data_IF_032860132061
#
_entry.id   IF_032860132061
#
_cell.length_a   1.000
_cell.length_b   1.000
_cell.length_c   1.000
_cell.angle_alpha   90.00
_cell.angle_beta   90.00
_cell.angle_gamma   90.00
#
_symmetry.space_group_name_H-M   'P 1'
#
loop_
_entity.id
_entity.type
_entity.pdbx_description
1 polymer ?
#
# COMPACT_ATOMS: atom_id res chain seq x y z
N UNK A 1 -10.96 21.33 -3.53
CA UNK A 1 -10.16 22.69 -4.20
C UNK A 1 -8.62 22.93 -3.49
N UNK A 2 -8.75 22.17 -1.98
CA UNK A 2 -7.47 22.29 -1.21
C UNK A 2 -6.68 21.72 -1.81
N UNK A 3 -7.36 20.33 -1.58
CA UNK A 3 -6.45 18.42 -2.03
C UNK A 3 -5.33 18.86 -3.02
N UNK A 4 -5.94 19.62 -4.38
CA UNK A 4 -5.26 19.80 -5.37
C UNK A 4 -3.68 20.56 -5.34
N UNK A 5 -4.05 21.54 -4.32
CA UNK A 5 -3.11 22.50 -3.76
C UNK A 5 -2.19 21.92 -3.13
N UNK A 6 -1.97 21.04 -2.36
CA UNK A 6 -1.81 20.63 -1.64
C UNK A 6 -0.70 19.21 -1.68
N UNK A 7 -1.39 18.63 -2.32
CA UNK A 7 -0.38 17.61 -3.74
C UNK A 7 0.28 18.30 -4.44
N UNK A 8 0.38 19.33 -4.88
CA UNK A 8 1.14 20.11 -5.62
C UNK A 8 2.72 20.88 -5.05
N UNK A 9 2.11 21.05 -3.47
CA UNK A 9 2.89 21.55 -2.43
C UNK A 9 3.44 20.95 -2.36
N UNK A 10 3.38 19.10 -1.75
CA UNK A 10 4.01 18.57 -1.28
C UNK A 10 5.26 17.88 -2.12
N UNK A 11 4.92 17.99 -3.55
CA UNK A 11 6.06 17.74 -4.41
C UNK A 11 7.32 18.77 -4.26
N UNK A 12 7.07 19.81 -4.46
CA UNK A 12 7.92 21.04 -4.34
C UNK A 12 9.00 21.30 -3.16
N UNK A 13 8.47 20.61 -1.78
CA UNK A 13 9.00 20.67 -0.79
C UNK A 13 10.60 19.67 -0.89
N UNK A 14 11.41 20.20 -0.20
CA UNK A 14 12.67 18.88 -0.09
C UNK A 14 12.32 17.87 0.79
N UNK A 15 12.86 16.91 -0.20
CA UNK A 15 12.85 15.26 0.67
C UNK A 15 12.26 15.20 2.39
N UNK A 16 13.51 15.96 2.93
CA UNK A 16 14.09 15.81 4.22
C UNK A 16 13.15 16.64 4.74
N UNK A 17 12.39 17.62 4.43
CA UNK A 17 11.73 19.11 4.82
C UNK A 17 10.26 18.18 4.59
N UNK A 18 9.50 17.06 3.77
CA UNK A 18 8.29 16.65 4.13
C UNK A 18 7.93 16.71 5.21
N UNK A 19 8.58 15.73 6.20
CA UNK A 19 7.58 15.27 7.74
C UNK A 19 7.48 16.54 7.84
N UNK A 20 8.58 17.35 8.18
CA UNK A 20 8.02 18.98 8.69
C UNK A 20 6.81 19.88 8.71
N UNK A 21 6.86 20.05 6.85
CA UNK A 21 5.95 20.23 6.06
C UNK A 21 4.68 19.88 6.33
N UNK A 22 4.29 18.60 6.36
CA UNK A 22 3.16 17.64 7.26
C UNK A 22 2.75 17.93 8.38
N UNK A 23 3.39 17.99 9.21
CA UNK A 23 3.60 18.41 10.46
C UNK A 23 3.24 19.95 11.07
N UNK A 24 3.28 21.10 10.04
CA UNK A 24 3.15 21.99 10.18
C UNK A 24 1.45 22.74 9.17
N UNK A 25 1.00 21.57 8.51
CA UNK A 25 0.29 21.79 7.50
C UNK A 25 -1.03 21.15 8.58
N UNK A 26 -0.45 19.89 9.23
CA UNK A 26 -1.70 19.09 9.98
C UNK A 26 -1.05 19.08 11.12
N UNK A 27 -1.32 19.93 12.63
CA UNK A 27 -0.60 19.94 13.40
C UNK A 27 -1.82 19.01 14.45
N UNK A 28 -2.73 18.60 14.02
CA UNK A 28 -3.78 17.81 14.68
C UNK A 28 -3.93 16.32 14.13
N UNK A 29 -2.54 16.22 13.29
CA UNK A 29 -2.82 14.88 12.38
C UNK A 29 -3.79 15.16 10.75
N UNK A 30 -3.93 14.17 10.38
CA UNK A 30 -3.96 13.84 8.90
C UNK A 30 -5.34 12.98 8.66
N UNK A 31 -6.29 12.94 8.16
CA UNK A 31 -6.84 11.99 7.29
C UNK A 31 -6.64 10.55 6.91
N UNK A 32 -6.84 9.85 7.31
CA UNK A 32 -6.57 8.79 5.86
C UNK A 32 -7.35 8.94 4.51
N UNK A 33 -7.90 9.48 4.15
CA UNK A 33 -8.43 9.86 3.21
C UNK A 33 -7.36 10.79 1.97
N UNK A 34 -7.03 12.00 3.15
CA UNK A 34 -5.79 12.66 2.59
C UNK A 34 -4.68 12.04 1.86
N UNK A 35 -4.16 11.26 2.68
CA UNK A 35 -2.68 10.22 2.40
C UNK A 35 -3.09 9.15 1.18
N UNK A 36 -4.33 8.78 1.31
CA UNK A 36 -4.60 7.66 0.14
C UNK A 36 -4.52 8.83 -1.44
N UNK A 37 -5.31 10.06 -1.48
CA UNK A 37 -5.10 11.55 -2.09
C UNK A 37 -4.38 11.44 -2.73
N UNK A 38 -3.07 11.80 -1.57
CA UNK A 38 -1.33 11.72 -1.84
C UNK A 38 -0.68 10.63 -2.81
N UNK A 39 -0.76 9.74 -2.13
CA UNK A 39 -0.39 8.06 -2.89
C UNK A 39 -1.40 8.15 -4.23
N UNK A 40 -2.42 8.13 -4.92
CA UNK A 40 -2.75 7.92 -5.98
C UNK A 40 -2.18 9.39 -6.85
N UNK A 41 -1.84 10.43 -6.12
CA UNK A 41 -1.57 11.34 -6.95
C UNK A 41 -0.41 11.05 -7.18
N UNK A 42 0.91 10.67 -6.38
CA UNK A 42 2.30 10.68 -7.05
C UNK A 42 2.54 9.26 -7.90
N UNK A 43 1.60 8.08 -7.68
CA UNK A 43 1.29 6.84 -8.23
C UNK A 43 1.83 7.22 -9.95
N UNK A 44 0.65 8.66 -10.27
CA UNK A 44 -0.16 8.99 -11.39
C UNK A 44 0.80 9.95 -12.02
N UNK A 45 1.79 10.51 -11.37
CA UNK A 45 2.99 11.20 -11.51
C UNK A 45 4.04 10.69 -12.21
N UNK A 46 4.60 9.33 -11.65
CA UNK A 46 5.76 8.04 -11.82
C UNK A 46 5.18 7.32 -12.79
N UNK A 47 4.02 7.51 -13.70
CA UNK A 47 3.48 6.36 -14.73
C UNK A 47 4.26 6.62 -15.56
N UNK A 48 4.39 5.26 -16.70
CA UNK A 48 5.90 5.41 -18.29
C UNK A 48 4.93 6.58 -18.86
N UNK A 49 3.72 6.83 -19.13
CA UNK A 49 3.06 7.87 -20.03
C UNK A 49 3.21 9.81 -19.89
N UNK A 50 3.89 9.95 -18.78
CA UNK A 50 4.09 10.98 -18.46
C UNK A 50 5.39 11.55 -18.56
N UNK A 51 5.12 12.64 -19.44
CA UNK A 51 6.10 13.06 -20.22
C UNK A 51 6.99 13.69 -18.75
N UNK A 52 8.15 13.40 -18.47
CA UNK A 52 8.75 13.85 -17.62
C UNK A 52 10.64 13.80 -17.31
N UNK A 53 11.31 14.60 -17.38
CA UNK A 53 12.88 13.28 -17.15
C UNK A 53 13.20 12.80 -16.25
N UNK A 54 14.31 11.90 -16.60
CA UNK A 54 15.03 11.05 -15.60
C UNK A 54 14.71 11.32 -14.74
N UNK A 55 15.31 12.82 -14.19
CA UNK A 55 15.52 13.18 -12.95
C UNK A 55 14.32 13.71 -12.15
N UNK A 56 13.48 14.27 -12.79
CA UNK A 56 12.52 14.38 -12.42
C UNK A 56 11.39 13.39 -11.76
N UNK A 57 11.20 12.23 -12.51
CA UNK A 57 10.96 10.81 -12.30
C UNK A 57 11.66 10.15 -10.83
N UNK A 58 12.71 10.19 -11.19
CA UNK A 58 13.72 9.13 -9.67
C UNK A 58 13.39 10.54 -8.66
N UNK A 59 13.70 11.42 -8.43
CA UNK A 59 12.75 12.52 -7.40
C UNK A 59 11.67 11.75 -6.76
N UNK A 60 10.14 11.96 -8.15
CA UNK A 60 8.75 11.77 -7.70
C UNK A 60 8.61 10.58 -6.92
N UNK A 61 9.52 9.57 -7.44
CA UNK A 61 9.19 7.90 -7.08
C UNK A 61 10.29 8.31 -5.44
N UNK A 62 11.40 8.93 -5.08
CA UNK A 62 11.67 9.25 -3.61
C UNK A 62 10.77 9.91 -3.23
N UNK A 63 9.73 11.10 -3.36
CA UNK A 63 8.96 11.52 -2.39
C UNK A 63 7.76 10.44 -2.59
N UNK A 64 7.51 9.85 -3.17
CA UNK A 64 6.35 8.99 -3.02
C UNK A 64 6.93 7.90 -1.85
N UNK A 65 8.02 6.98 -1.97
CA UNK A 65 8.85 6.68 -0.83
C UNK A 65 8.70 7.19 0.26
N UNK A 66 8.87 8.44 0.65
CA UNK A 66 9.27 9.07 1.65
C UNK A 66 7.36 9.40 2.37
N UNK A 67 6.94 10.19 1.68
CA UNK A 67 5.23 10.69 1.95
C UNK A 67 4.89 8.99 2.38
N UNK A 68 4.98 7.54 1.70
CA UNK A 68 4.32 6.45 1.99
C UNK A 68 5.05 6.07 3.61
N UNK A 69 6.33 5.82 3.28
CA UNK A 69 6.93 6.09 4.94
C UNK A 69 6.45 6.88 5.96
N UNK A 70 6.20 7.82 5.78
CA UNK A 70 5.87 8.73 6.81
C UNK A 70 4.57 8.82 6.95
N UNK A 71 3.65 8.57 5.96
CA UNK A 71 2.50 8.01 6.60
C UNK A 71 2.01 7.00 7.55
N UNK A 72 2.96 5.69 7.42
CA UNK A 72 2.84 4.87 8.05
C UNK A 72 2.97 5.40 9.30
N UNK A 73 4.70 5.46 9.37
CA UNK A 73 4.94 6.29 10.92
C UNK A 73 4.31 7.30 11.93
N UNK A 74 3.42 8.11 11.18
CA UNK A 74 2.68 8.86 12.00
C UNK A 74 1.15 8.14 12.05
N UNK A 75 0.92 6.54 12.32
CA UNK A 75 0.25 6.27 12.09
C UNK A 75 -1.11 6.69 11.10
N UNK A 76 -1.41 7.61 9.77
CA UNK A 76 -2.09 8.29 9.31
C UNK A 76 -2.78 7.12 8.38
N UNK A 77 -2.32 6.13 8.00
CA UNK A 77 -2.54 4.91 7.44
C UNK A 77 -1.85 3.67 8.28
N UNK A 78 -3.38 2.47 7.98
CA UNK A 78 -2.46 1.17 8.65
C UNK A 78 -1.07 0.25 7.62
N UNK A 79 -0.13 -0.32 8.29
CA UNK A 79 1.07 -0.63 7.99
C UNK A 79 0.60 -1.69 6.36
N UNK A 80 -0.70 -2.41 6.14
CA UNK A 80 -1.04 -2.98 4.90
C UNK A 80 -1.41 -2.10 4.08
N UNK A 81 -1.60 -0.77 4.11
CA UNK A 81 -1.78 -0.01 3.14
C UNK A 81 -0.64 0.67 2.82
N UNK A 82 0.11 1.06 3.70
CA UNK A 82 1.86 1.30 2.97
C UNK A 82 2.31 0.27 2.33
N UNK A 83 2.14 -0.41 2.86
CA UNK A 83 2.54 -2.11 2.33
C UNK A 83 2.62 -2.18 0.54
N UNK A 84 1.13 -2.21 0.62
CA UNK A 84 0.44 -1.89 -0.78
C UNK A 84 1.13 -1.01 -1.78
N UNK A 85 0.66 0.29 -1.19
CA UNK A 85 1.39 1.32 -1.86
C UNK A 85 2.76 1.51 -2.53
N UNK A 86 3.87 0.92 -2.04
CA UNK A 86 5.21 1.01 -1.52
C UNK A 86 5.54 -0.25 -2.76
N UNK A 87 5.02 -1.62 -3.00
CA UNK A 87 5.11 -2.75 -3.92
C UNK A 87 4.17 -2.08 -5.07
N UNK A 88 3.43 -1.00 -5.43
CA UNK A 88 2.66 -0.42 -6.39
C UNK A 88 3.92 0.49 -7.10
N UNK A 89 4.10 1.75 -6.43
CA UNK A 89 5.47 2.49 -6.87
C UNK A 89 6.69 1.83 -7.41
N UNK A 90 7.40 0.20 -6.24
CA UNK A 90 8.11 -0.52 -7.44
C UNK A 90 7.79 -1.05 -8.49
N UNK A 91 6.39 -1.44 -8.60
CA UNK A 91 5.82 -2.42 -9.69
C UNK A 91 6.00 -1.39 -10.97
N UNK A 92 5.26 -0.11 -10.56
CA UNK A 92 5.29 1.10 -12.06
C UNK A 92 7.23 1.35 -12.12
N UNK A 93 8.27 1.45 -11.03
CA UNK A 93 9.15 1.75 -11.77
C UNK A 93 10.14 0.68 -12.32
N UNK A 94 9.34 -0.54 -12.05
CA UNK A 94 10.29 -1.77 -13.20
C UNK A 94 9.29 -1.94 -14.53
N UNK A 95 8.85 -0.91 -14.75
CA UNK A 95 8.09 -0.69 -15.87
C UNK A 95 8.95 0.01 -17.09
N UNK A 96 10.31 0.81 -16.45
CA UNK A 96 10.85 1.86 -17.06
C UNK A 96 11.61 0.91 -18.38
N UNK A 97 12.51 1.57 -19.12
CA UNK A 97 12.55 0.82 -20.37
C UNK A 97 13.66 2.48 -21.16
N UNK A 98 14.76 2.80 -20.37
CA UNK A 98 16.21 1.99 -19.69
C UNK A 98 15.38 2.25 -18.41
N UNK A 99 15.75 1.38 -17.23
CA UNK A 99 15.69 1.71 -15.59
C UNK A 99 15.60 3.23 -15.32
N UNK A 100 15.14 3.40 -14.66
CA UNK A 100 15.35 4.88 -13.56
C UNK A 100 16.75 4.91 -12.44
N UNK A 101 17.50 5.13 -13.10
CA UNK A 101 18.53 5.88 -12.05
C UNK A 101 17.91 6.40 -10.96
N UNK A 102 18.95 6.03 -9.64
CA UNK A 102 18.81 6.14 -8.45
C UNK A 102 17.79 6.35 -7.84
N UNK A 103 16.64 5.20 -7.91
CA UNK A 103 15.89 4.57 -6.88
C UNK A 103 16.49 4.31 -5.64
N UNK A 104 15.87 4.80 -4.28
CA UNK A 104 15.86 4.39 -3.35
C UNK A 104 15.49 2.55 -3.37
N UNK A 105 16.32 2.11 -2.20
CA UNK A 105 16.67 0.80 -2.29
C UNK A 105 15.35 -0.04 -1.68
N UNK A 106 14.43 0.90 -0.99
CA UNK A 106 12.93 0.42 -0.92
C UNK A 106 12.19 0.50 -1.76
N UNK A 107 12.32 0.98 -3.46
CA UNK A 107 11.45 0.84 -4.67
C UNK A 107 12.45 -0.21 -5.15
N UNK A 108 13.75 -0.61 -5.12
CA UNK A 108 13.82 -2.09 -5.53
C UNK A 108 12.74 -3.16 -5.21
N UNK A 109 12.77 -3.90 -6.59
CA UNK A 109 12.03 -5.57 -5.98
C UNK A 109 12.11 -6.18 -4.62
N UNK A 110 13.53 -5.93 -4.23
CA UNK A 110 13.67 -6.70 -3.19
C UNK A 110 13.66 -5.85 -1.74
N UNK A 111 13.70 -4.40 -2.19
CA UNK A 111 13.98 -3.73 -0.53
C UNK A 111 12.19 -3.56 -0.48
N UNK A 112 11.36 -3.23 -1.59
CA UNK A 112 9.86 -3.25 -1.49
C UNK A 112 9.21 -4.70 -1.09
N UNK A 113 9.68 -5.66 -1.26
CA UNK A 113 8.94 -6.58 -0.58
C UNK A 113 9.74 -7.20 0.75
N UNK A 114 10.73 -7.02 0.66
CA UNK A 114 10.90 -7.36 2.58
C UNK A 114 10.01 -6.28 2.85
N UNK A 115 10.44 -4.77 3.09
CA UNK A 115 9.51 -3.74 3.83
C UNK A 115 7.80 -4.33 3.92
N UNK A 116 7.57 -4.96 2.47
CA UNK A 116 6.34 -5.32 2.68
C UNK A 116 5.78 -6.72 3.66
N UNK A 117 6.40 -7.55 4.03
CA UNK A 117 6.74 -9.28 4.26
C UNK A 117 6.54 -8.39 5.35
N UNK A 118 7.40 -7.45 6.44
CA UNK A 118 7.74 -6.46 7.75
C UNK A 118 6.42 -6.19 8.10
N UNK A 119 5.40 -5.88 7.29
CA UNK A 119 3.75 -4.78 7.76
C UNK A 119 2.81 -6.37 7.60
N UNK A 120 3.35 -7.73 7.21
CA UNK A 120 1.98 -8.58 7.12
C UNK A 120 1.56 -8.73 8.74
N UNK A 121 0.39 -8.42 9.44
CA UNK A 121 -0.20 -9.04 10.61
C UNK A 121 -0.44 -9.80 11.44
N UNK A 122 -0.57 -11.06 10.59
CA UNK A 122 -0.87 -12.44 10.61
C UNK A 122 0.21 -13.16 10.37
N UNK A 123 0.43 -14.48 11.09
CA UNK A 123 0.96 -15.70 10.60
C UNK A 123 0.50 -16.05 9.55
N UNK A 124 0.96 -17.38 8.68
CA UNK A 124 0.52 -18.09 7.97
C UNK A 124 -0.24 -18.39 8.22
N UNK A 125 -0.55 -19.45 9.53
CA UNK A 125 -1.75 -20.22 10.12
C UNK A 125 -2.55 -19.55 10.60
N UNK A 126 -2.49 -18.24 11.10
CA UNK A 126 -3.56 -17.51 11.65
C UNK A 126 -4.66 -16.89 10.56
N UNK A 127 -3.44 -16.33 9.27
CA UNK A 127 -4.39 -15.96 8.61
C UNK A 127 -5.03 -16.80 7.08
N UNK A 128 -4.97 -18.35 7.84
CA UNK A 128 -5.86 -19.46 7.16
C UNK A 128 -6.79 -19.85 8.11
N UNK A 129 -6.20 -19.55 9.68
CA UNK A 129 -7.94 -20.25 10.31
C UNK A 129 -8.84 -18.55 10.18
N UNK A 130 -8.32 -17.58 10.33
CA UNK A 130 -9.48 -16.64 10.09
C UNK A 130 -10.01 -16.51 8.86
N UNK A 131 -9.52 -16.69 7.52
CA UNK A 131 -10.33 -17.66 6.32
C UNK A 131 -11.30 -18.30 6.25
N UNK A 132 -11.22 -18.93 7.02
CA UNK A 132 -11.81 -20.29 7.59
C UNK A 132 -13.47 -19.76 8.39
N UNK A 133 -12.95 -19.16 9.31
CA UNK A 133 -13.96 -18.34 10.26
C UNK A 133 -14.58 -17.56 9.51
N UNK A 134 -13.94 -16.90 8.56
CA UNK A 134 -14.75 -15.68 8.09
C UNK A 134 -15.60 -16.75 6.87
N UNK A 135 -15.19 -17.37 6.21
CA UNK A 135 -15.96 -18.05 5.69
C UNK A 135 -17.32 -19.03 5.73
N UNK A 136 -16.83 -19.82 7.11
CA UNK A 136 -17.94 -19.89 8.18
C UNK A 136 -19.23 -18.75 8.37
N UNK A 137 -18.78 -17.94 8.97
CA UNK A 137 -19.75 -16.76 8.83
C UNK A 137 -20.71 -16.35 7.78
N UNK A 138 -19.79 -16.39 6.69
CA UNK A 138 -20.63 -15.96 5.34
C UNK A 138 -21.18 -16.69 4.94
N UNK A 139 -21.23 -17.80 5.16
CA UNK A 139 -21.78 -19.32 5.06
C UNK A 139 -23.01 -19.29 5.67
N UNK A 140 -22.94 -18.93 6.79
CA UNK A 140 -24.15 -19.01 7.81
C UNK A 140 -25.08 -17.75 7.91
N UNK A 141 -24.84 -17.15 7.19
CA UNK A 141 -25.20 -15.28 7.40
C UNK A 141 -26.46 -15.55 6.76
N UNK A 142 -27.42 -14.85 7.56
CA UNK A 142 -29.06 -14.63 7.01
C UNK A 142 -29.38 -14.05 6.11
N UNK A 143 -30.38 -13.61 5.59
CA UNK A 143 -30.89 -12.66 4.25
C UNK A 143 -30.22 -11.27 4.62
N UNK A 144 -30.04 -11.22 6.08
CA UNK A 144 -30.42 -9.51 6.77
C UNK A 144 -28.52 -9.30 6.13
N UNK A 145 -28.06 -9.98 5.96
CA UNK A 145 -26.60 -10.16 5.54
C UNK A 145 -26.40 -9.57 4.43
N UNK A 146 -27.68 -9.53 3.32
CA UNK A 146 -27.40 -8.54 2.46
C UNK A 146 -28.44 -7.57 2.45
N UNK A 147 -27.44 -6.36 2.18
CA UNK A 147 -28.75 -5.75 2.61
C UNK A 147 -29.46 -5.50 1.56
N UNK A 148 -30.81 -5.74 1.99
CA UNK A 148 -31.84 -5.60 0.92
C UNK A 148 -32.31 -4.16 0.17
N UNK A 149 -32.44 -4.62 -1.07
CA UNK A 149 -32.18 -3.70 -2.06
C UNK A 149 -33.46 -2.56 -1.52
N UNK A 150 -33.41 -1.33 -1.09
CA UNK A 150 -34.10 -0.21 -1.13
C UNK A 150 -34.36 -0.38 0.75
N UNK A 151 -33.53 -1.07 1.67
CA UNK A 151 -33.58 -0.84 2.90
C UNK A 151 -32.71 0.17 3.47
N UNK A 152 -32.22 1.08 4.98
CA UNK A 152 -31.83 1.00 5.29
C UNK A 152 -30.47 0.10 5.56
N UNK A 153 -28.94 0.91 5.05
CA UNK A 153 -27.85 0.37 5.37
C UNK A 153 -27.42 0.40 6.85
N UNK A 154 -27.81 -0.30 8.06
CA UNK A 154 -27.39 -0.37 9.41
C UNK A 154 -25.97 -0.89 8.76
N UNK A 155 -24.48 0.15 8.66
CA UNK A 155 -22.95 -0.57 9.32
C UNK A 155 -23.12 -1.05 10.62
N UNK A 156 -23.49 -1.83 11.33
CA UNK A 156 -23.06 -2.27 12.46
C UNK A 156 -21.92 -3.33 12.17
N UNK A 157 -20.34 -2.54 12.91
CA UNK A 157 -19.42 -3.27 13.72
C UNK A 157 -18.24 -2.59 12.97
N UNK A 158 -17.10 -3.12 13.88
CA UNK A 158 -15.91 -2.76 13.28
C UNK A 158 -15.32 -4.28 12.33
N UNK A 159 -14.52 -3.72 11.60
CA UNK A 159 -14.49 -4.95 10.27
C UNK A 159 -14.22 -6.10 10.91
N UNK A 160 -14.64 -7.39 10.99
CA UNK A 160 -13.91 -8.88 11.92
C UNK A 160 -13.22 -9.13 11.35
N UNK A 161 -12.54 -9.29 10.60
CA UNK A 161 -11.58 -9.84 9.63
C UNK A 161 -10.65 -8.72 9.37
N UNK A 162 -10.18 -7.53 10.09
CA UNK A 162 -9.29 -6.57 9.42
C UNK A 162 -7.55 -6.86 8.84
N UNK A 163 -7.45 -8.15 10.02
CA UNK A 163 -6.11 -7.67 10.08
C UNK A 163 -6.24 -8.93 8.28
N UNK A 164 -6.60 -9.79 8.29
CA UNK A 164 -7.06 -10.77 7.27
C UNK A 164 -6.90 -9.80 6.02
N UNK A 165 -8.23 -9.09 5.94
CA UNK A 165 -8.40 -8.00 4.41
C UNK A 165 -6.69 -7.15 4.61
N UNK A 166 -5.98 -7.15 5.45
CA UNK A 166 -4.35 -6.21 5.63
C UNK A 166 -3.21 -7.51 4.67
N UNK A 167 -3.67 -8.62 4.91
CA UNK A 167 -2.76 -9.60 4.89
C UNK A 167 -3.00 -9.77 3.25
N UNK A 168 -4.81 -9.85 2.69
CA UNK A 168 -5.24 -10.20 1.18
C UNK A 168 -4.56 -9.21 0.59
N UNK A 169 -4.14 -7.54 0.88
CA UNK A 169 -4.17 -6.38 0.74
C UNK A 169 -2.54 -6.14 0.06
N UNK A 170 -1.27 -6.60 1.16
CA UNK A 170 -0.17 -7.32 0.61
C UNK A 170 -0.15 -8.09 -0.24
N UNK A 171 -0.55 -9.69 0.00
CA UNK A 171 -0.47 -10.54 -1.14
C UNK A 171 -1.07 -9.98 -2.44
N UNK A 172 -2.02 -9.49 -2.55
CA UNK A 172 -2.30 -8.99 -4.03
C UNK A 172 -1.44 -8.05 -4.80
N UNK A 173 -0.27 -6.88 -3.90
CA UNK A 173 0.82 -7.18 -4.77
C UNK A 173 1.79 -7.18 -4.88
N UNK A 174 1.99 -8.13 -4.02
CA UNK A 174 3.35 -8.87 -3.60
C UNK A 174 3.44 -9.77 -4.94
N UNK A 175 2.64 -10.28 -5.61
CA UNK A 175 2.47 -11.09 -6.64
C UNK A 175 3.00 -10.69 -8.19
N UNK A 176 3.03 -9.10 -7.69
CA UNK A 176 3.62 -8.28 -9.46
C UNK A 176 4.54 -7.94 -9.13
N UNK A 177 5.05 -8.54 -7.93
CA UNK A 177 6.87 -8.06 -8.09
C UNK A 177 7.74 -9.66 -7.94
N UNK A 178 7.02 -10.67 -7.45
CA UNK A 178 7.74 -11.66 -7.07
C UNK A 178 8.74 -12.51 -8.03
N UNK A 179 8.17 -12.45 -9.29
CA UNK A 179 9.03 -12.56 -10.46
C UNK A 179 10.54 -11.67 -10.84
N UNK A 180 10.51 -10.78 -10.02
CA UNK A 180 12.11 -9.98 -9.62
C UNK A 180 12.33 -9.86 -8.84
N UNK A 181 12.18 -10.74 -7.67
CA UNK A 181 12.98 -10.88 -6.70
C UNK A 181 14.50 -11.73 -7.20
N UNK A 182 15.69 -11.34 -6.31
CA UNK A 182 16.93 -11.85 -6.35
C UNK A 182 17.32 -12.43 -5.01
N UNK A 183 17.13 -12.12 -4.04
CA UNK A 183 17.12 -12.49 -2.72
C UNK A 183 16.09 -13.87 -2.35
N UNK A 184 16.87 -15.08 -2.22
CA UNK A 184 16.25 -16.31 -2.33
C UNK A 184 15.60 -16.72 -0.88
N UNK A 185 16.01 -15.49 0.14
CA UNK A 185 15.24 -15.49 1.45
C UNK A 185 13.92 -15.15 1.34
N UNK A 186 13.79 -13.61 0.75
CA UNK A 186 12.48 -12.87 0.71
C UNK A 186 12.01 -13.96 -0.01
N UNK A 187 12.15 -14.08 -1.63
CA UNK A 187 11.82 -15.19 -2.41
C UNK A 187 11.24 -16.44 -2.13
N UNK A 188 11.77 -17.40 -1.31
CA UNK A 188 11.17 -18.33 -0.59
C UNK A 188 9.91 -18.18 0.21
N UNK A 189 10.14 -17.22 1.59
CA UNK A 189 9.21 -16.38 1.92
C UNK A 189 7.69 -15.93 1.42
N UNK A 190 8.06 -14.83 0.08
CA UNK A 190 6.97 -14.81 -0.91
C UNK A 190 6.33 -16.28 -1.26
N UNK A 191 6.83 -16.89 -1.81
CA UNK A 191 6.39 -18.21 -2.23
C UNK A 191 5.38 -18.86 -1.50
N UNK A 192 6.08 -18.78 -0.43
CA UNK A 192 5.16 -20.29 0.86
C UNK A 192 3.94 -18.77 1.24
N UNK A 193 4.05 -17.29 1.54
CA UNK A 193 2.72 -16.73 0.98
C UNK A 193 1.49 -16.88 0.02
N UNK A 194 2.15 -16.70 -0.77
CA UNK A 194 1.39 -17.09 -2.11
C UNK A 194 1.02 -18.50 -2.03
N UNK A 195 1.40 -19.57 -2.21
CA UNK A 195 0.70 -20.80 -1.77
C UNK A 195 -0.64 -21.33 -0.88
N UNK A 196 -0.74 -20.35 -0.15
CA UNK A 196 -1.49 -20.46 0.77
C UNK A 196 -2.58 -19.76 0.62
N UNK A 197 -2.59 -18.69 -0.44
CA UNK A 197 -3.61 -17.80 -1.15
C UNK A 197 -4.93 -18.51 -1.96
N UNK A 198 -4.85 -18.99 -2.19
CA UNK A 198 -5.98 -20.35 -2.57
C UNK A 198 -7.11 -20.54 -1.59
N UNK A 199 -6.43 -20.15 0.15
CA UNK A 199 -6.83 -21.03 0.80
C UNK A 199 -7.61 -19.38 1.83
N UNK A 200 -6.90 -18.75 1.36
CA UNK A 200 -7.51 -17.16 2.06
C UNK A 200 -8.54 -16.54 1.14
#
# INVERSE_FOLDING_TARGET
MWIDTDLREIRSVPIEQIAGWVARRFPDGTSPQWWLAVFESLEVDVLPFRDATSSRRARDFKVGAEVIGLAVRLEGVRPAVGAYWMLRLATVARRFEPPVFDLPEILLPDGAAKWALGKIPLTRERAIEESEVQRVWYLNADESYYAPVGGEVILTGEPKFEALQDVEMILSALHRISAYIEDEEIDREIHAWLEIRDRL
#
